data_IF_407913256441
#
_entry.id   IF_407913256441
#
_cell.length_a   1.000
_cell.length_b   1.000
_cell.length_c   1.000
_cell.angle_alpha   90.00
_cell.angle_beta   90.00
_cell.angle_gamma   90.00
#
_symmetry.space_group_name_H-M   'P 1'
#
loop_
_entity.id
_entity.type
_entity.pdbx_description
1 polymer ?
#
# COMPACT_ATOMS: atom_id res chain seq x y z
N UNK A 1 -11.77 8.55 1.46
CA UNK A 1 -12.57 9.27 0.43
C UNK A 1 -12.41 8.35 -0.57
N UNK A 2 -14.22 7.33 -1.06
CA UNK A 2 -13.85 6.35 -2.12
C UNK A 2 -13.06 6.76 -3.41
N UNK A 3 -12.25 6.20 -3.83
CA UNK A 3 -11.70 6.68 -5.15
C UNK A 3 -12.43 6.74 -6.49
N UNK A 4 -12.12 8.29 -6.64
CA UNK A 4 -13.23 9.56 -7.81
C UNK A 4 -13.26 8.86 -8.82
N UNK A 5 -12.04 7.96 -9.44
CA UNK A 5 -11.87 7.12 -10.61
C UNK A 5 -12.52 5.86 -10.36
N UNK A 6 -12.55 5.45 -9.41
CA UNK A 6 -13.39 4.02 -9.46
C UNK A 6 -15.06 4.12 -9.48
N UNK A 7 -15.69 5.61 -8.76
CA UNK A 7 -16.72 5.52 -8.85
C UNK A 7 -16.90 6.48 -10.54
N UNK A 8 -16.37 6.64 -11.07
CA UNK A 8 -15.98 7.00 -12.59
C UNK A 8 -16.42 5.71 -13.54
N UNK A 9 -15.53 4.83 -12.88
CA UNK A 9 -15.75 3.49 -13.80
C UNK A 9 -16.68 2.84 -13.50
N UNK A 10 -17.32 2.62 -12.30
CA UNK A 10 -18.46 1.79 -11.89
C UNK A 10 -19.91 2.53 -13.02
N UNK A 11 -19.87 3.90 -12.85
CA UNK A 11 -20.97 4.81 -13.38
C UNK A 11 -20.79 4.60 -14.85
N UNK A 12 -19.65 4.66 -15.86
CA UNK A 12 -19.49 4.38 -17.04
C UNK A 12 -19.69 2.72 -17.44
N UNK A 13 -19.32 2.04 -17.04
CA UNK A 13 -20.07 0.62 -16.61
C UNK A 13 -21.11 -0.15 -16.84
N UNK A 14 -21.89 1.04 -16.23
CA UNK A 14 -23.31 0.68 -16.37
C UNK A 14 -24.05 1.63 -17.76
N UNK A 15 -23.61 2.32 -18.37
CA UNK A 15 -23.84 2.90 -19.23
C UNK A 15 -22.74 3.32 -20.90
N UNK A 16 -22.23 2.35 -21.15
CA UNK A 16 -21.48 2.38 -22.28
C UNK A 16 -22.27 2.31 -23.21
N UNK A 17 -23.42 2.53 -23.76
CA UNK A 17 -24.10 3.19 -25.13
C UNK A 17 -23.86 4.51 -24.98
N UNK A 18 -23.85 5.17 -24.06
CA UNK A 18 -23.82 6.86 -23.70
C UNK A 18 -22.00 7.22 -24.04
N UNK A 19 -21.22 6.53 -23.95
CA UNK A 19 -20.13 6.86 -24.28
C UNK A 19 -19.27 7.11 -25.42
N UNK A 20 -19.02 7.88 -25.60
CA UNK A 20 -17.96 7.50 -27.24
C UNK A 20 -16.60 6.32 -27.23
N UNK A 21 -16.36 6.26 -28.28
CA UNK A 21 -15.40 5.43 -28.32
C UNK A 21 -14.35 5.72 -27.71
N UNK A 22 -13.70 6.66 -28.25
CA UNK A 22 -12.75 7.69 -27.59
C UNK A 22 -12.96 7.44 -25.56
N UNK A 23 -14.07 8.03 -25.32
CA UNK A 23 -13.94 8.22 -23.86
C UNK A 23 -13.52 6.71 -22.69
N UNK A 24 -14.27 5.64 -23.54
CA UNK A 24 -13.37 4.08 -23.30
C UNK A 24 -12.35 3.89 -22.97
N UNK A 25 -11.44 4.51 -24.27
CA UNK A 25 -10.33 4.29 -24.30
C UNK A 25 -9.40 4.98 -23.22
N UNK A 26 -10.07 6.17 -23.35
CA UNK A 26 -9.18 7.16 -22.36
C UNK A 26 -9.14 6.46 -20.69
N UNK A 27 -11.03 6.44 -20.42
CA UNK A 27 -10.96 5.41 -19.18
C UNK A 27 -10.05 4.08 -19.14
N UNK A 28 -10.19 2.82 -19.98
CA UNK A 28 -9.00 2.03 -19.85
C UNK A 28 -7.94 2.08 -19.71
N UNK A 29 -7.39 3.03 -20.38
CA UNK A 29 -5.95 3.61 -20.55
C UNK A 29 -5.40 4.17 -19.17
N UNK A 30 -6.50 4.51 -18.46
CA UNK A 30 -6.77 5.47 -16.73
C UNK A 30 -6.67 4.15 -16.03
N UNK A 31 -7.34 3.52 -16.36
CA UNK A 31 -7.68 2.28 -15.52
C UNK A 31 -6.19 1.41 -15.51
N UNK A 32 -5.65 1.13 -16.77
CA UNK A 32 -4.43 0.18 -17.08
C UNK A 32 -3.64 0.58 -16.21
N UNK A 33 -3.16 1.86 -16.22
CA UNK A 33 -2.19 2.82 -15.58
C UNK A 33 -2.26 2.69 -14.18
N UNK A 34 -3.18 2.23 -13.59
CA UNK A 34 -3.82 2.33 -12.32
C UNK A 34 -3.41 0.76 -11.42
N UNK A 35 -3.72 0.15 -12.15
CA UNK A 35 -3.82 -1.52 -11.72
C UNK A 35 -1.88 -1.49 -11.98
N UNK A 36 -1.25 -1.28 -13.10
CA UNK A 36 -0.16 -1.20 -13.28
C UNK A 36 0.90 -0.58 -12.31
N UNK A 37 -0.13 1.16 -11.82
CA UNK A 37 1.03 1.41 -11.03
C UNK A 37 0.70 0.65 -9.32
N UNK A 38 -0.49 0.21 -9.00
CA UNK A 38 -1.09 -0.56 -7.80
C UNK A 38 -0.64 -2.03 -7.98
N UNK A 39 0.13 -2.12 -8.69
CA UNK A 39 0.79 -3.28 -8.74
C UNK A 39 3.07 -3.10 -8.67
N UNK A 40 2.89 -2.16 -8.45
CA UNK A 40 3.94 -1.62 -8.05
C UNK A 40 3.43 -1.15 -6.64
N UNK A 41 3.57 -1.85 -5.56
CA UNK A 41 2.45 -1.64 -4.44
C UNK A 41 3.57 -0.07 -3.57
N UNK A 42 2.73 0.65 -3.69
CA UNK A 42 3.09 1.34 -2.44
C UNK A 42 3.88 1.02 -1.04
N UNK A 43 5.00 1.70 -0.81
CA UNK A 43 6.00 1.15 0.08
C UNK A 43 6.62 -0.50 -0.11
N UNK A 44 7.30 -0.60 -1.32
CA UNK A 44 7.92 -1.29 -1.99
C UNK A 44 9.25 -0.66 -1.87
N UNK A 45 10.42 -1.19 -0.92
CA UNK A 45 11.68 -0.64 -0.96
C UNK A 45 12.53 -1.46 -1.72
N UNK A 46 13.58 -1.42 -2.30
CA UNK A 46 14.71 -2.20 -3.02
C UNK A 46 15.62 -2.08 -2.15
N UNK A 47 15.84 -2.73 -1.58
CA UNK A 47 17.26 -3.66 -0.50
C UNK A 47 18.35 -3.80 -1.00
N UNK A 48 19.44 -3.17 -0.40
CA UNK A 48 21.27 -3.65 -1.45
C UNK A 48 20.96 -5.33 -0.81
N UNK A 49 21.57 -5.89 -1.16
CA UNK A 49 22.12 -7.21 -1.34
C UNK A 49 22.17 -7.50 -0.10
N UNK A 50 23.42 -6.44 0.30
CA UNK A 50 23.91 -6.91 1.99
C UNK A 50 22.79 -6.73 2.93
N UNK A 51 21.52 -6.09 2.87
CA UNK A 51 21.09 -5.82 3.96
C UNK A 51 19.94 -6.81 3.57
N UNK A 52 19.47 -6.65 2.61
CA UNK A 52 18.71 -8.26 2.16
C UNK A 52 18.74 -9.32 2.71
N UNK A 53 19.77 -9.77 2.50
CA UNK A 53 20.60 -11.02 3.45
C UNK A 53 20.31 -10.78 5.17
N UNK A 54 20.84 -9.67 5.24
CA UNK A 54 20.36 -9.69 6.64
C UNK A 54 19.42 -9.63 7.43
N UNK A 55 18.63 -9.12 6.46
CA UNK A 55 17.09 -8.88 6.76
C UNK A 55 16.38 -10.16 6.85
N UNK A 56 16.70 -11.14 5.93
CA UNK A 56 16.35 -12.71 5.78
C UNK A 56 16.55 -13.55 7.03
N UNK A 57 17.83 -13.16 7.69
CA UNK A 57 18.17 -13.99 8.58
C UNK A 57 17.47 -13.60 9.76
N UNK A 58 17.24 -12.10 9.64
CA UNK A 58 16.00 -11.48 10.74
C UNK A 58 14.60 -11.87 10.98
N UNK A 59 14.66 -12.35 9.71
CA UNK A 59 12.99 -12.33 9.30
C UNK A 59 12.73 -13.77 9.96
N UNK A 60 13.58 -14.88 8.85
CA UNK A 60 13.79 -16.30 9.42
C UNK A 60 13.49 -16.77 11.18
N UNK A 61 14.61 -15.97 11.90
CA UNK A 61 15.03 -16.04 13.19
C UNK A 61 13.35 -15.36 14.16
N UNK A 62 12.67 -14.36 13.68
CA UNK A 62 11.33 -14.85 14.21
C UNK A 62 10.18 -14.56 13.62
N UNK A 63 10.18 -15.91 12.69
CA UNK A 63 8.99 -16.66 11.72
C UNK A 63 8.38 -15.32 11.06
N UNK A 64 8.14 -14.35 10.58
CA UNK A 64 7.84 -13.09 9.85
C UNK A 64 8.41 -13.14 8.50
N UNK A 65 7.47 -12.42 8.16
CA UNK A 65 7.83 -12.19 6.46
C UNK A 65 9.26 -10.98 6.46
N UNK A 66 9.87 -11.35 5.62
CA UNK A 66 10.92 -10.06 5.01
C UNK A 66 10.14 -9.04 4.93
N UNK A 67 9.04 -8.54 4.34
CA UNK A 67 8.38 -6.79 5.02
C UNK A 67 7.93 -6.46 6.42
N UNK A 68 7.73 -7.60 6.77
CA UNK A 68 7.32 -7.05 8.28
C UNK A 68 8.58 -7.36 8.85
N UNK A 69 9.84 -7.96 8.68
CA UNK A 69 11.05 -7.79 9.15
C UNK A 69 11.75 -6.06 9.16
N UNK A 70 11.22 -5.76 7.86
CA UNK A 70 11.55 -4.25 7.41
C UNK A 70 11.41 -3.71 8.31
N UNK A 71 9.72 -3.46 7.97
CA UNK A 71 9.05 -2.71 9.08
C UNK A 71 9.30 -2.66 10.38
N UNK A 72 9.67 -3.63 11.36
CA UNK A 72 9.81 -3.58 12.46
C UNK A 72 11.36 -2.79 12.59
N UNK A 73 12.41 -3.44 12.04
CA UNK A 73 13.21 -3.16 12.12
C UNK A 73 13.44 -0.76 11.63
N UNK A 74 12.62 -0.65 10.72
CA UNK A 74 12.80 0.89 10.71
C UNK A 74 11.93 1.55 11.92
N UNK A 75 11.13 0.76 12.17
CA UNK A 75 10.42 0.86 13.21
C UNK A 75 11.22 1.49 14.80
N UNK A 76 11.41 0.58 14.85
CA UNK A 76 12.83 0.37 16.31
C UNK A 76 13.58 1.51 15.94
N UNK A 77 14.35 1.91 15.06
CA UNK A 77 15.42 2.43 14.70
C UNK A 77 14.55 4.14 14.75
N UNK A 78 13.55 4.04 13.98
CA UNK A 78 12.85 5.30 13.99
C UNK A 78 12.04 6.53 15.52
N UNK A 79 11.52 5.43 16.45
CA UNK A 79 11.40 5.77 17.67
C UNK A 79 12.72 5.96 18.10
N UNK A 80 13.86 5.23 18.02
CA UNK A 80 14.89 5.17 19.20
C UNK A 80 15.80 6.49 18.48
N UNK A 81 15.64 7.38 17.34
CA UNK A 81 15.95 8.27 17.01
C UNK A 81 15.22 9.41 17.08
N UNK A 82 13.86 9.56 17.79
CA UNK A 82 12.58 10.35 17.83
C UNK A 82 12.16 10.27 16.58
N UNK A 83 12.09 10.38 15.68
CA UNK A 83 11.26 10.36 14.40
C UNK A 83 9.76 10.23 13.98
N UNK A 84 9.56 9.13 15.29
CA UNK A 84 8.28 8.56 15.39
C UNK A 84 8.14 8.23 17.21
N UNK A 85 6.73 8.69 17.54
CA UNK A 85 6.32 8.02 18.63
C UNK A 85 5.95 6.83 18.51
N UNK A 86 6.04 5.66 19.51
CA UNK A 86 5.45 4.50 20.27
C UNK A 86 3.75 5.17 20.14
N UNK A 87 3.24 6.32 20.75
CA UNK A 87 1.71 6.59 20.65
C UNK A 87 1.11 6.58 19.34
N UNK A 88 1.95 7.04 18.63
CA UNK A 88 1.37 7.58 17.12
C UNK A 88 0.72 6.04 16.02
N UNK A 89 1.53 4.95 16.96
CA UNK A 89 1.54 3.39 16.10
C UNK A 89 0.43 2.80 16.68
N UNK A 90 0.10 2.97 17.91
CA UNK A 90 -1.17 2.18 19.08
C UNK A 90 -2.70 2.37 18.51
N UNK A 91 -2.47 4.11 18.31
CA UNK A 91 -3.64 4.91 17.69
C UNK A 91 -4.62 3.56 16.43
N UNK A 92 -4.35 3.13 15.77
CA UNK A 92 -5.05 2.24 15.02
C UNK A 92 -5.64 1.35 14.88
N UNK A 93 -5.52 0.95 16.37
CA UNK A 93 -6.00 -0.29 17.00
C UNK A 93 -6.95 -0.36 18.10
N UNK A 94 -7.60 0.68 18.45
CA UNK A 94 -8.71 0.84 19.19
C UNK A 94 -10.27 0.55 18.26
N UNK A 95 -10.57 -0.56 17.37
CA UNK A 95 -11.81 -0.62 17.16
C UNK A 95 -13.07 -0.08 18.46
N UNK A 96 -13.84 0.56 18.03
CA UNK A 96 -14.72 1.51 18.64
C UNK A 96 -15.56 0.16 19.53
N UNK A 97 -15.41 0.10 20.86
CA UNK A 97 -16.25 -0.82 21.15
C UNK A 97 -17.25 0.17 22.01
N UNK A 98 -18.66 0.26 21.46
CA UNK A 98 -19.59 0.61 21.49
C UNK A 98 -20.78 -0.21 22.41
N UNK A 99 -20.94 -0.83 23.81
CA UNK A 99 -21.51 -1.34 24.68
C UNK A 99 -23.15 -1.06 24.46
#
# INVERSE_FOLDING_TARGET
>A
MPDRFAKQLYEASDKLDDLSRSDIQILLRRAALRVTNKTQAAGTTVLIPEVAAMIDEFAAARGVSRDEAVNLALTDWAIGMGFMSKDDLEEDSETDGEA
#
